data_IF_260850161787
#
_entry.id   IF_260850161787
#
_cell.length_a   1.000
_cell.length_b   1.000
_cell.length_c   1.000
_cell.angle_alpha   90.00
_cell.angle_beta   90.00
_cell.angle_gamma   90.00
#
_symmetry.space_group_name_H-M   'P 1'
#
loop_
_entity.id
_entity.type
_entity.pdbx_description
1 polymer ?
#
# COMPACT_ATOMS: atom_id res chain seq x y z
N UNK A 1 -11.54 14.79 -4.78
CA UNK A 1 -10.90 13.37 -5.94
C UNK A 1 -10.64 12.10 -5.03
N UNK A 2 -9.52 12.53 -4.06
CA UNK A 2 -9.36 10.93 -3.29
C UNK A 2 -10.05 10.68 -2.58
N UNK A 3 -11.10 11.46 -1.84
CA UNK A 3 -12.49 10.65 -0.97
C UNK A 3 -13.38 9.90 -2.07
N UNK A 4 -13.18 10.50 -3.48
CA UNK A 4 -14.46 9.98 -4.85
C UNK A 4 -13.65 8.68 -4.82
N UNK A 5 -12.27 8.45 -4.68
CA UNK A 5 -11.54 6.98 -5.38
C UNK A 5 -11.95 6.07 -4.34
N UNK A 6 -12.14 6.46 -2.89
CA UNK A 6 -12.26 5.76 -1.33
C UNK A 6 -13.70 5.51 -2.02
N UNK A 7 -14.31 6.54 -2.16
CA UNK A 7 -16.05 6.03 -2.02
C UNK A 7 -16.44 5.07 -3.26
N UNK A 8 -15.59 4.82 -4.20
CA UNK A 8 -15.89 4.14 -5.90
C UNK A 8 -15.10 2.79 -5.24
N UNK A 9 -14.17 2.50 -4.84
CA UNK A 9 -13.42 1.34 -4.40
C UNK A 9 -14.36 0.65 -2.99
N UNK A 10 -15.11 1.13 -2.55
CA UNK A 10 -15.70 0.70 -1.57
C UNK A 10 -16.04 -0.62 -1.16
N UNK A 11 -16.25 -1.37 -1.59
CA UNK A 11 -16.53 -3.38 -1.23
C UNK A 11 -14.91 -3.72 -1.38
N UNK A 12 -13.90 -3.45 -2.05
CA UNK A 12 -12.74 -3.86 -1.97
C UNK A 12 -11.78 -3.03 -0.60
N UNK A 13 -11.94 -1.91 -0.97
CA UNK A 13 -11.65 -0.90 0.61
C UNK A 13 -12.37 -1.55 1.70
N UNK A 14 -13.79 -1.64 1.90
CA UNK A 14 -14.27 -2.38 3.24
C UNK A 14 -13.28 -3.30 3.83
N UNK A 15 -12.84 -4.53 2.35
CA UNK A 15 -12.65 -5.75 2.93
C UNK A 15 -11.58 -5.41 3.45
N UNK A 16 -10.81 -4.88 2.85
CA UNK A 16 -8.80 -4.64 2.97
C UNK A 16 -9.09 -4.13 4.55
N UNK A 17 -9.30 -2.71 5.29
CA UNK A 17 -9.74 -2.13 6.04
C UNK A 17 -9.89 -2.84 7.14
N UNK A 18 -10.92 -4.04 7.13
CA UNK A 18 -11.67 -4.99 7.99
C UNK A 18 -11.42 -6.89 7.77
N UNK A 19 -10.61 -7.02 6.87
CA UNK A 19 -9.93 -8.30 6.75
C UNK A 19 -9.79 -9.16 8.31
N UNK A 20 -10.23 -10.36 8.51
CA UNK A 20 -9.84 -10.85 9.30
C UNK A 20 -8.81 -10.90 9.91
N UNK A 21 -7.25 -11.05 9.32
CA UNK A 21 -6.31 -10.89 9.95
C UNK A 21 -6.01 -9.43 10.61
N UNK A 22 -6.27 -8.07 10.81
CA UNK A 22 -6.36 -7.03 10.84
C UNK A 22 -7.82 -7.17 12.28
N UNK A 23 -8.77 -7.71 12.02
CA UNK A 23 -9.24 -8.09 13.23
C UNK A 23 -8.64 -8.69 14.92
N UNK A 24 -8.09 -9.88 14.01
CA UNK A 24 -7.01 -10.77 14.86
C UNK A 24 -5.67 -10.07 15.53
N UNK A 25 -5.21 -9.42 14.71
CA UNK A 25 -4.28 -8.10 14.86
C UNK A 25 -4.31 -7.37 16.23
N UNK A 26 -5.77 -6.38 15.98
CA UNK A 26 -6.26 -5.83 16.71
C UNK A 26 -6.60 -6.52 18.30
N UNK A 27 -7.13 -8.03 18.11
CA UNK A 27 -7.41 -8.56 19.23
C UNK A 27 -6.95 -9.59 20.32
N UNK A 28 -5.17 -9.23 19.47
CA UNK A 28 -3.83 -9.77 20.10
C UNK A 28 -4.12 -11.87 19.96
N UNK A 29 -4.85 -12.09 18.93
CA UNK A 29 -5.14 -13.77 18.49
C UNK A 29 -4.85 -13.97 16.92
N UNK A 30 -3.91 -13.36 16.43
CA UNK A 30 -3.43 -14.13 15.16
C UNK A 30 -2.34 -14.87 15.67
N UNK A 31 -1.65 -15.67 14.78
CA UNK A 31 -0.87 -16.58 15.23
C UNK A 31 0.78 -16.05 14.57
N UNK A 32 1.58 -16.08 15.59
CA UNK A 32 2.61 -15.79 15.38
C UNK A 32 3.44 -16.06 13.78
N UNK A 33 3.40 -16.83 13.91
CA UNK A 33 3.92 -17.56 12.21
C UNK A 33 2.82 -16.78 10.97
N UNK A 34 2.14 -16.77 11.07
CA UNK A 34 0.83 -15.93 10.24
C UNK A 34 1.52 -14.73 10.20
N UNK A 35 2.22 -13.78 10.70
CA UNK A 35 2.51 -12.60 11.30
C UNK A 35 3.93 -12.72 10.43
N UNK A 36 4.51 -13.55 11.06
CA UNK A 36 6.01 -13.42 10.29
C UNK A 36 5.90 -13.52 8.97
N UNK A 37 5.26 -14.63 8.61
CA UNK A 37 5.04 -14.72 6.75
C UNK A 37 4.49 -13.75 6.09
N UNK A 38 3.26 -12.59 7.20
CA UNK A 38 3.14 -11.38 6.32
C UNK A 38 4.62 -10.69 6.26
N UNK A 39 5.70 -10.07 7.45
CA UNK A 39 6.67 -9.80 7.10
C UNK A 39 7.74 -10.27 6.23
N UNK A 40 7.95 -11.52 5.94
CA UNK A 40 8.60 -12.15 4.77
C UNK A 40 8.14 -11.28 3.42
N UNK A 41 7.27 -11.21 3.09
CA UNK A 41 6.81 -10.97 1.86
C UNK A 41 6.45 -9.09 2.23
N UNK A 42 6.00 -8.41 3.26
CA UNK A 42 6.10 -6.89 3.41
C UNK A 42 7.71 -6.73 3.17
N UNK A 43 8.70 -7.43 3.50
CA UNK A 43 9.83 -6.42 3.33
C UNK A 43 10.58 -6.57 1.94
N UNK A 44 10.23 -8.02 0.84
CA UNK A 44 10.06 -7.91 -0.13
C UNK A 44 9.44 -6.70 -0.96
N UNK A 45 8.06 -6.78 -0.24
CA UNK A 45 7.17 -5.57 -1.26
C UNK A 45 7.53 -4.07 -1.01
N UNK A 46 8.04 -3.52 0.39
CA UNK A 46 8.50 -2.36 0.55
C UNK A 46 9.65 -1.86 -0.04
N UNK A 47 10.39 -2.79 -0.61
CA UNK A 47 11.94 -2.61 -1.58
C UNK A 47 11.60 -1.86 -3.05
N UNK A 48 10.20 -2.86 -3.27
CA UNK A 48 9.86 -1.88 -4.99
C UNK A 48 8.46 -0.81 -4.50
N UNK A 49 7.84 -0.63 -3.34
CA UNK A 49 7.36 0.22 -3.10
C UNK A 49 8.41 1.51 -2.74
N UNK A 50 8.97 1.26 -2.28
CA UNK A 50 10.08 2.90 -2.47
C UNK A 50 10.75 2.81 -3.41
N UNK A 51 11.02 2.02 -4.45
CA UNK A 51 11.40 2.28 -6.23
C UNK A 51 10.43 2.83 -6.45
N UNK A 52 9.08 2.31 -6.36
CA UNK A 52 7.87 3.39 -7.10
C UNK A 52 7.58 4.58 -6.42
N UNK A 53 7.89 4.74 -5.39
CA UNK A 53 7.59 6.80 -4.98
C UNK A 53 8.96 7.04 -5.76
N UNK A 54 10.16 6.53 -5.34
CA UNK A 54 11.10 7.16 -6.60
C UNK A 54 10.92 7.52 -8.02
N UNK A 55 10.42 6.53 -8.38
CA UNK A 55 9.52 6.70 -10.31
C UNK A 55 8.88 7.69 -10.01
N UNK A 56 7.89 7.61 -9.10
CA UNK A 56 6.77 9.19 -9.08
C UNK A 56 7.75 10.08 -8.55
N UNK A 57 8.69 10.73 -7.74
CA UNK A 57 9.09 11.86 -7.53
C UNK A 57 10.08 11.92 -9.54
N UNK A 58 10.23 11.05 -10.02
CA UNK A 58 11.14 11.39 -10.98
C UNK A 58 10.16 12.19 -12.00
N UNK A 59 8.90 12.07 -11.45
CA UNK A 59 7.30 12.55 -12.48
C UNK A 59 6.85 13.83 -11.97
N UNK A 60 7.14 14.55 -10.90
CA UNK A 60 6.66 15.50 -10.10
C UNK A 60 7.07 16.93 -10.54
N UNK A 61 5.82 17.58 -10.58
CA UNK A 61 6.01 18.65 -11.76
C UNK A 61 6.54 19.55 -11.32
N UNK A 62 6.66 19.96 -9.84
CA UNK A 62 7.46 20.98 -8.77
C UNK A 62 7.64 20.21 -7.67
N UNK A 63 8.81 21.99 -7.10
CA UNK A 63 9.28 21.24 -6.01
C UNK A 63 8.38 20.61 -4.48
N UNK A 64 7.37 21.49 -4.96
CA UNK A 64 5.94 21.10 -3.54
C UNK A 64 5.61 19.32 -3.66
N UNK A 65 5.55 18.97 -4.61
CA UNK A 65 5.44 17.46 -5.23
C UNK A 65 6.57 16.50 -4.68
N UNK A 66 7.64 17.24 -5.13
CA UNK A 66 8.77 16.56 -4.89
C UNK A 66 9.01 16.46 -3.14
N UNK A 67 9.01 17.13 -2.47
CA UNK A 67 9.24 17.50 -1.12
C UNK A 67 8.12 16.59 -0.15
N UNK A 68 7.11 16.60 -0.75
CA UNK A 68 5.70 15.13 -0.22
C UNK A 68 6.44 14.41 -0.29
N UNK A 69 6.31 13.92 -1.69
CA UNK A 69 6.97 12.74 -2.34
C UNK A 69 8.10 12.04 -1.34
N UNK A 70 9.06 13.14 -1.02
CA UNK A 70 10.62 12.78 -0.36
C UNK A 70 10.63 12.21 1.00
N UNK A 71 9.40 12.82 1.77
CA UNK A 71 8.73 12.91 2.60
C UNK A 71 8.42 11.35 2.70
N UNK A 72 7.52 10.93 2.19
CA UNK A 72 7.04 9.56 1.75
C UNK A 72 7.86 8.69 2.02
N UNK A 73 8.80 8.39 1.04
CA UNK A 73 9.98 7.72 0.62
C UNK A 73 10.41 7.65 1.96
N UNK A 74 11.30 8.73 2.59
CA UNK A 74 11.92 8.85 3.55
C UNK A 74 10.89 8.00 4.84
N UNK A 75 9.55 7.95 4.83
CA UNK A 75 8.93 7.12 6.00
C UNK A 75 9.00 6.01 5.90
N UNK A 76 8.93 5.11 4.70
CA UNK A 76 9.06 4.40 3.49
C UNK A 76 10.62 3.55 4.07
N UNK A 77 11.78 4.14 3.88
CA UNK A 77 12.85 3.79 4.20
C UNK A 77 13.72 3.62 5.43
N UNK A 78 13.58 5.02 6.08
CA UNK A 78 14.01 4.89 7.38
C UNK A 78 13.11 4.72 8.63
N UNK A 79 11.88 4.94 8.36
CA UNK A 79 10.86 3.77 9.62
C UNK A 79 10.56 2.67 9.13
N UNK A 80 9.75 2.67 8.38
CA UNK A 80 8.63 1.31 7.66
C UNK A 80 9.49 0.26 7.96
N UNK A 81 10.76 0.15 6.90
CA UNK A 81 11.08 -1.00 6.57
C UNK A 81 12.06 -1.27 7.80
N UNK A 82 12.80 -0.34 8.47
CA UNK A 82 13.73 -1.03 9.82
C UNK A 82 12.80 -1.53 10.41
N UNK A 83 11.32 -1.28 11.22
CA UNK A 83 10.69 -1.63 11.49
C UNK A 83 9.89 -3.02 11.45
N UNK A 84 9.60 -3.01 10.22
CA UNK A 84 9.36 -4.49 9.61
C UNK A 84 10.30 -5.40 10.15
N UNK A 85 11.65 -5.27 9.67
CA UNK A 85 12.90 -6.29 10.02
C UNK A 85 12.86 -6.33 11.52
N UNK A 86 12.87 -5.40 12.47
CA UNK A 86 12.46 -5.68 13.90
C UNK A 86 11.57 -6.57 14.27
N UNK A 87 10.43 -6.77 13.51
CA UNK A 87 9.04 -7.21 14.24
C UNK A 87 9.46 -8.57 13.36
N UNK A 88 10.06 -8.82 12.39
CA UNK A 88 10.13 -10.08 11.46
C UNK A 88 11.62 -10.99 12.42
N UNK A 89 12.26 -10.49 13.64
CA UNK A 89 13.16 -10.78 14.20
C UNK A 89 12.52 -11.40 15.47
N UNK A 90 11.72 -10.23 16.23
CA UNK A 90 10.59 -10.94 16.95
C UNK A 90 9.96 -12.06 16.72
N UNK A 91 9.48 -12.31 16.10
CA UNK A 91 8.61 -13.28 15.84
C UNK A 91 9.89 -14.23 15.35
N UNK A 92 11.11 -14.30 15.02
CA UNK A 92 11.75 -15.58 15.09
C UNK A 92 12.27 -15.95 13.97
N UNK A 93 12.24 -14.69 13.04
CA UNK A 93 12.51 -14.60 11.63
C UNK A 93 13.53 -14.38 10.70
N UNK A 94 14.34 -14.35 9.64
CA UNK A 94 15.64 -14.13 9.70
C UNK A 94 15.77 -12.92 8.28
N UNK A 95 16.05 -11.43 8.34
CA UNK A 95 15.81 -10.82 7.31
C UNK A 95 17.16 -11.01 6.21
N UNK A 96 18.01 -11.96 6.77
CA UNK A 96 19.20 -12.06 5.77
C UNK A 96 18.61 -13.90 5.19
N UNK A 97 17.90 -14.49 5.35
CA UNK A 97 17.41 -15.16 4.66
C UNK A 97 16.60 -14.90 3.88
N UNK A 98 15.66 -14.11 4.00
CA UNK A 98 14.80 -13.42 3.07
C UNK A 98 15.76 -12.37 1.75
N UNK A 99 16.82 -11.61 2.18
CA UNK A 99 17.66 -11.10 1.15
C UNK A 99 18.35 -12.26 0.74
N UNK A 100 18.87 -13.31 0.75
CA UNK A 100 19.14 -14.59 0.04
C UNK A 100 18.45 -15.12 -0.80
N UNK A 101 17.28 -15.06 -0.79
CA UNK A 101 16.11 -16.03 -1.52
C UNK A 101 15.45 -14.85 -2.14
N UNK A 102 15.06 -13.44 -2.43
CA UNK A 102 14.83 -12.70 -2.76
C UNK A 102 13.43 -13.34 -3.17
N UNK A 103 12.65 -14.42 -2.73
CA UNK A 103 11.23 -14.67 -3.45
C UNK A 103 10.05 -14.44 -3.11
N UNK A 104 9.88 -13.47 -3.77
CA UNK A 104 8.15 -13.04 -3.82
C UNK A 104 7.08 -14.31 -4.21
N UNK A 105 5.97 -14.17 -3.29
CA UNK A 105 4.87 -14.96 -3.76
C UNK A 105 4.06 -14.21 -4.91
N UNK A 106 3.52 -14.94 -5.76
CA UNK A 106 3.20 -14.47 -7.11
C UNK A 106 1.81 -13.08 -6.43
N UNK A 107 1.33 -13.21 -5.83
CA UNK A 107 0.39 -11.78 -4.96
C UNK A 107 1.70 -10.85 -5.04
N UNK A 108 2.55 -10.69 -4.25
CA UNK A 108 3.76 -9.51 -3.83
C UNK A 108 4.43 -9.22 -5.12
N UNK A 109 4.49 -10.32 -6.01
CA UNK A 109 5.59 -9.97 -7.20
C UNK A 109 4.42 -9.18 -8.30
N UNK A 110 3.14 -9.73 -8.24
CA UNK A 110 2.15 -9.03 -9.00
C UNK A 110 1.77 -7.48 -8.57
N UNK A 111 1.60 -7.42 -7.60
CA UNK A 111 1.22 -6.25 -6.80
C UNK A 111 2.74 -5.15 -6.98
N UNK A 112 3.69 -5.56 -6.85
CA UNK A 112 4.79 -4.70 -6.80
C UNK A 112 4.99 -4.21 -8.62
N UNK A 113 4.78 -5.53 -9.38
CA UNK A 113 4.96 -4.99 -10.94
C UNK A 113 3.74 -4.04 -11.49
N UNK A 114 2.56 -4.06 -10.93
CA UNK A 114 1.52 -3.02 -11.09
C UNK A 114 2.24 -1.44 -10.29
N UNK A 115 2.69 -1.29 -9.20
CA UNK A 115 3.17 -0.10 -8.62
C UNK A 115 4.14 0.40 -9.48
N UNK A 116 5.37 -0.60 -9.94
CA UNK A 116 6.25 0.13 -11.04
C UNK A 116 5.83 0.10 -12.45
N UNK A 117 5.19 -0.44 -13.00
CA UNK A 117 4.47 -0.60 -14.29
C UNK A 117 3.91 0.94 -14.39
N UNK A 118 2.83 0.98 -13.08
CA UNK A 118 1.98 2.66 -13.07
C UNK A 118 3.03 3.43 -12.76
N UNK A 119 3.75 4.28 -12.34
CA UNK A 119 4.73 4.73 -11.15
C UNK A 119 5.96 5.05 -12.76
N UNK A 120 6.21 4.08 -13.18
CA UNK A 120 7.32 4.35 -14.71
C UNK A 120 6.68 4.77 -15.93
N UNK A 121 5.44 4.38 -16.30
CA UNK A 121 4.86 4.40 -17.80
C UNK A 121 3.33 5.80 -17.53
N UNK A 122 3.17 6.09 -16.19
CA UNK A 122 2.10 7.01 -16.54
C UNK A 122 2.33 7.99 -15.28
N UNK A 123 1.26 9.16 -15.38
CA UNK A 123 1.64 10.71 -14.54
C UNK A 123 2.42 10.78 -12.84
N UNK A 124 3.00 11.48 -12.63
CA UNK A 124 2.86 11.65 -11.03
C UNK A 124 1.61 11.88 -10.37
N UNK A 125 0.22 11.74 -10.94
CA UNK A 125 -1.00 11.47 -10.18
C UNK A 125 -1.54 9.78 -10.61
N UNK A 126 -1.02 9.70 -11.60
CA UNK A 126 -1.05 8.07 -12.23
C UNK A 126 -0.29 6.98 -10.66
N UNK A 127 0.71 7.20 -10.51
CA UNK A 127 1.81 6.56 -10.08
C UNK A 127 1.47 6.65 -8.37
N UNK A 128 1.07 8.04 -7.94
CA UNK A 128 0.70 8.34 -6.83
C UNK A 128 -0.50 7.62 -6.18
N UNK A 129 -1.62 7.59 -7.61
CA UNK A 129 -3.25 6.78 -6.91
C UNK A 129 -2.78 5.61 -6.47
N UNK A 130 -1.86 4.51 -7.80
CA UNK A 130 -1.42 3.45 -7.29
C UNK A 130 -0.85 3.10 -6.20
N UNK A 131 -0.20 3.95 -5.31
CA UNK A 131 0.70 3.83 -4.09
C UNK A 131 -0.12 3.84 -3.27
N UNK A 132 -0.98 5.01 -3.25
CA UNK A 132 -2.11 5.30 -2.47
C UNK A 132 -2.57 4.55 -1.68
N UNK A 133 -3.14 3.25 -1.86
CA UNK A 133 -4.49 2.53 -1.20
C UNK A 133 -3.57 2.12 0.19
N UNK A 134 -2.21 1.36 0.03
CA UNK A 134 -1.41 1.08 0.86
C UNK A 134 -1.20 1.96 1.88
N UNK A 135 -0.75 2.80 1.39
CA UNK A 135 -0.11 4.14 2.89
C UNK A 135 -1.87 4.27 3.77
N UNK A 136 -2.95 4.99 2.92
CA UNK A 136 -4.45 5.21 3.39
C UNK A 136 -4.63 4.12 4.23
N UNK A 137 -4.97 2.92 3.39
CA UNK A 137 -5.77 1.75 4.61
C UNK A 137 -5.15 1.27 5.63
N UNK A 138 -3.62 1.17 5.97
CA UNK A 138 -3.22 1.02 7.21
C UNK A 138 -3.19 2.50 8.32
N UNK A 139 -3.51 3.69 7.71
CA UNK A 139 -3.75 4.46 8.85
C UNK A 139 -5.14 4.43 8.77
N UNK A 140 -6.38 3.99 8.19
CA UNK A 140 -7.47 4.07 8.84
C UNK A 140 -7.80 2.76 9.26
N UNK A 141 -6.90 1.64 8.96
CA UNK A 141 -7.74 0.42 9.80
C UNK A 141 -7.04 0.50 11.34
N UNK A 142 -5.70 1.28 11.40
CA UNK A 142 -5.29 0.87 12.49
C UNK A 142 -5.52 1.87 13.83
N UNK A 143 -6.20 3.25 13.03
CA UNK A 143 -6.44 4.48 13.60
C UNK A 143 -7.75 3.76 14.53
N UNK A 144 -8.71 3.15 15.03
CA UNK A 144 -9.18 2.63 15.42
C UNK A 144 -8.96 1.47 17.01
N UNK A 145 -7.99 0.88 16.08
CA UNK A 145 -6.82 0.11 17.41
C UNK A 145 -6.37 0.89 18.44
N UNK A 146 -6.00 2.01 18.27
CA UNK A 146 -5.36 2.62 18.74
C UNK A 146 -6.17 2.77 20.44
N UNK A 147 -7.44 2.85 20.23
CA UNK A 147 -8.39 3.11 21.51
C UNK A 147 -7.95 1.84 22.33
N UNK A 148 -7.64 0.58 22.39
CA UNK A 148 -7.79 -0.59 23.15
C UNK A 148 -6.27 -1.33 22.51
N UNK A 149 -5.37 -0.92 22.72
CA UNK A 149 -4.03 -1.87 21.47
C UNK A 149 -3.82 -2.98 22.26
N UNK A 150 -3.60 -4.24 21.84
CA UNK A 150 -3.36 -5.59 22.14
C UNK A 150 -2.63 -5.86 22.98
N UNK A 151 -2.70 -6.65 24.44
CA UNK A 151 -1.22 -7.32 25.18
C UNK A 151 -0.29 -7.56 24.68
N UNK A 152 0.08 -8.21 23.58
CA UNK A 152 0.95 -8.50 22.82
C UNK A 152 2.11 -7.50 22.07
N UNK A 153 3.63 -7.48 22.59
CA UNK A 153 3.84 -5.73 22.47
C UNK A 153 4.66 -5.95 20.57
N UNK A 154 4.54 -6.77 20.02
CA UNK A 154 4.20 -7.04 18.24
C UNK A 154 3.21 -6.36 18.17
N UNK A 155 2.19 -6.95 18.11
CA UNK A 155 0.95 -6.38 17.45
C UNK A 155 0.73 -4.85 17.90
N UNK A 156 0.84 -4.42 19.52
CA UNK A 156 0.61 -3.38 19.94
C UNK A 156 1.42 -2.35 18.82
N UNK A 157 2.88 -2.39 18.96
CA UNK A 157 3.89 -1.63 18.09
C UNK A 157 3.41 -1.11 16.81
N UNK A 158 3.10 -2.03 16.14
CA UNK A 158 2.49 -2.63 14.50
C UNK A 158 1.45 -1.45 14.87
N UNK A 159 0.52 -1.42 15.40
CA UNK A 159 -0.82 -0.49 15.25
C UNK A 159 -0.44 0.78 15.51
N UNK A 160 0.47 0.91 16.80
CA UNK A 160 0.79 2.70 17.05
C UNK A 160 1.52 3.13 15.94
N UNK A 161 2.47 2.29 15.19
CA UNK A 161 3.31 2.80 13.70
C UNK A 161 2.67 3.51 13.12
N UNK A 162 1.33 2.78 12.75
CA UNK A 162 0.23 2.94 11.57
C UNK A 162 -0.97 4.21 12.27
N UNK A 163 -1.27 3.74 13.41
CA UNK A 163 -2.17 4.90 14.11
C UNK A 163 -1.47 6.26 14.27
N UNK A 164 -0.30 6.45 14.27
CA UNK A 164 0.25 7.62 14.91
C UNK A 164 -0.24 8.97 14.65
N UNK A 165 -0.29 9.88 14.96
CA UNK A 165 -0.34 11.32 14.63
C UNK A 165 0.11 11.84 13.31
N UNK A 166 2.00 11.55 13.40
CA UNK A 166 2.76 11.59 12.55
C UNK A 166 2.48 10.61 10.78
N UNK A 167 1.88 9.31 11.24
CA UNK A 167 1.42 8.60 9.81
C UNK A 167 -0.02 8.97 9.19
N UNK A 168 -1.15 9.84 9.89
CA UNK A 168 -1.98 10.33 10.05
C UNK A 168 -1.66 11.60 8.99
N UNK A 169 -0.84 12.51 9.80
CA UNK A 169 -0.32 13.39 8.90
C UNK A 169 0.17 13.61 7.63
N UNK A 170 1.34 12.49 7.03
CA UNK A 170 1.43 12.33 6.00
C UNK A 170 0.76 11.39 5.18
N UNK A 171 -0.73 10.85 5.40
CA UNK A 171 -1.68 10.37 4.80
C UNK A 171 -2.40 11.61 4.20
N UNK A 172 -2.67 12.69 5.22
CA UNK A 172 -3.28 13.89 4.99
C UNK A 172 -2.64 14.27 3.20
N UNK A 173 -1.38 14.79 3.82
CA UNK A 173 -0.52 15.30 3.06
C UNK A 173 -0.23 14.67 1.31
N UNK A 174 -0.21 13.05 1.26
CA UNK A 174 -0.31 12.74 0.31
C UNK A 174 -1.77 12.78 -0.24
N UNK A 175 -2.25 12.39 0.32
CA UNK A 175 -4.20 12.81 -0.45
C UNK A 175 -4.68 14.23 -0.90
N UNK A 176 -4.11 15.14 -0.57
CA UNK A 176 -3.81 16.27 -0.60
C UNK A 176 -3.17 16.46 -1.99
N UNK A 177 -2.24 16.19 -2.18
CA UNK A 177 -1.16 16.47 -3.27
C UNK A 177 -1.73 15.64 -4.00
N UNK A 178 -2.30 14.69 -4.15
CA UNK A 178 -3.22 13.35 -5.45
C UNK A 178 -4.05 14.67 -5.64
N UNK A 179 -5.03 15.29 -5.06
CA UNK A 179 -6.07 16.60 -5.04
C UNK A 179 -5.79 17.62 -6.11
N UNK A 180 -4.60 17.66 -5.76
CA UNK A 180 -3.94 18.89 -6.07
C UNK A 180 -3.38 18.62 -8.17
N UNK A 181 -2.73 17.52 -7.63
CA UNK A 181 -2.40 16.93 -9.02
C UNK A 181 -3.24 16.74 -10.38
N UNK A 182 -4.44 15.88 -9.82
CA UNK A 182 -5.44 15.26 -10.36
C UNK A 182 -6.27 16.68 -10.88
N UNK A 183 -6.33 17.82 -10.44
CA UNK A 183 -7.10 19.26 -10.96
C UNK A 183 -8.60 18.69 -10.99
N UNK A 184 -8.87 19.69 -11.70
CA UNK A 184 -10.50 19.56 -12.12
C UNK A 184 -10.35 18.12 -13.32
N UNK A 185 -10.01 16.94 -12.85
CA UNK A 185 -10.19 15.77 -13.81
C UNK A 185 -10.90 15.84 -14.77
N UNK A 186 -11.17 15.48 -15.76
CA UNK A 186 -12.46 15.32 -16.77
C UNK A 186 -12.85 13.81 -16.48
N UNK A 187 -13.70 13.23 -17.15
CA UNK A 187 -14.02 12.09 -16.90
C UNK A 187 -13.11 10.86 -16.95
N UNK A 188 -12.61 11.08 -18.44
CA UNK A 188 -11.67 9.85 -18.55
C UNK A 188 -10.37 9.78 -18.00
N UNK A 189 -9.72 10.70 -17.54
CA UNK A 189 -8.93 10.96 -16.23
C UNK A 189 -9.23 10.01 -14.68
N UNK A 190 -10.59 10.42 -14.42
CA UNK A 190 -11.10 10.04 -13.25
C UNK A 190 -11.48 8.41 -13.65
N UNK A 191 -12.21 8.28 -14.45
CA UNK A 191 -11.89 6.67 -14.70
C UNK A 191 -10.73 6.12 -14.55
N UNK A 192 -9.50 6.62 -15.17
CA UNK A 192 -8.17 5.73 -15.43
C UNK A 192 -7.78 5.93 -13.74
N UNK A 193 -8.04 6.72 -13.19
CA UNK A 193 -7.65 7.01 -11.91
C UNK A 193 -7.92 6.30 -10.76
N UNK A 194 -9.44 5.87 -10.65
CA UNK A 194 -10.73 5.34 -10.36
C UNK A 194 -9.95 3.75 -10.27
N UNK A 195 -9.69 3.35 -11.97
CA UNK A 195 -9.29 2.00 -11.79
C UNK A 195 -7.76 1.10 -11.56
N UNK A 196 -6.70 2.51 -11.26
CA UNK A 196 -5.64 2.79 -10.90
C UNK A 196 -6.12 1.84 -9.38
N UNK A 197 -6.75 3.02 -8.63
CA UNK A 197 -6.84 2.65 -7.54
C UNK A 197 -7.82 1.64 -7.03
N UNK A 198 -8.63 0.85 -7.81
CA UNK A 198 -9.53 -0.47 -7.32
C UNK A 198 -8.29 -1.44 -7.79
N UNK A 199 -7.53 -1.33 -8.65
CA UNK A 199 -6.42 -2.67 -8.40
C UNK A 199 -5.92 -2.79 -7.32
N UNK A 200 -5.17 -1.56 -7.04
CA UNK A 200 -4.15 -1.52 -5.86
C UNK A 200 -4.81 -2.08 -4.88
N UNK A 201 -6.38 -1.32 -4.39
CA UNK A 201 -6.99 -1.82 -3.19
C UNK A 201 -7.04 -3.23 -3.04
N UNK A 202 -7.73 -4.59 -4.43
CA UNK A 202 -7.99 -5.17 -4.63
C UNK A 202 -6.29 -6.12 -4.18
N UNK A 203 -5.30 -5.49 -4.67
CA UNK A 203 -3.75 -6.38 -4.18
C UNK A 203 -3.67 -6.16 -2.53
N UNK A 204 -4.48 -5.06 -2.06
CA UNK A 204 -4.27 -4.52 -0.60
C UNK A 204 -5.04 -6.18 0.18
N UNK A 205 -6.75 -6.40 -0.59
CA UNK A 205 -7.18 -7.56 -0.26
C UNK A 205 -6.56 -9.03 0.01
N UNK A 206 -5.72 -8.74 -1.45
CA UNK A 206 -4.76 -10.15 -2.14
C UNK A 206 -3.77 -10.75 -0.86
N UNK A 207 -2.94 -9.15 -0.59
CA UNK A 207 -2.04 -9.15 0.27
C UNK A 207 -2.09 -10.03 1.77
N UNK A 208 -3.61 -9.65 1.91
CA UNK A 208 -3.80 -9.96 3.15
C UNK A 208 -4.21 -11.45 3.55
N UNK A 209 -5.11 -12.07 2.24
CA UNK A 209 -5.40 -13.30 2.10
C UNK A 209 -4.17 -14.34 1.96
N UNK A 210 -2.86 -14.08 1.25
CA UNK A 210 -1.94 -14.57 0.40
C UNK A 210 -1.22 -14.54 2.00
N UNK A 211 -0.99 -13.63 3.26
CA UNK A 211 -0.34 -13.81 4.20
C UNK A 211 -1.30 -14.44 5.18
N UNK A 212 -2.59 -14.41 5.55
CA UNK A 212 -3.57 -15.17 6.52
C UNK A 212 -3.72 -16.86 5.81
N UNK A 213 -3.23 -17.27 4.70
CA UNK A 213 -3.13 -18.54 4.02
C UNK A 213 -4.44 -19.00 3.37
N UNK A 214 -5.48 -18.06 3.13
CA UNK A 214 -6.39 -18.44 2.47
C UNK A 214 -6.27 -18.60 0.76
N UNK A 215 -6.86 -19.29 -0.17
CA UNK A 215 -6.56 -19.26 -1.21
C UNK A 215 -7.11 -17.75 -2.71
N UNK A 216 -5.98 -17.67 -3.09
CA UNK A 216 -5.67 -15.83 -3.55
C UNK A 216 -7.28 -16.04 -3.92
N UNK A 217 -8.37 -15.18 -3.62
CA UNK A 217 -9.57 -14.67 -3.98
C UNK A 217 -9.35 -14.38 -5.33
N UNK A 218 -10.88 -14.72 -6.20
CA UNK A 218 -10.26 -14.48 -7.75
C UNK A 218 -9.93 -13.55 -8.34
N UNK A 219 -8.79 -13.96 -8.83
CA UNK A 219 -7.01 -12.84 -9.12
C UNK A 219 -8.25 -11.72 -9.92
N UNK A 220 -7.15 -10.66 -10.11
CA UNK A 220 -7.05 -9.28 -10.50
C UNK A 220 -7.87 -9.32 -12.07
N UNK A 221 -9.15 -9.33 -12.18
CA UNK A 221 -9.70 -9.48 -13.62
C UNK A 221 -8.83 -9.47 -14.53
N UNK A 222 -8.69 -10.32 -15.35
CA UNK A 222 -7.55 -10.39 -16.47
C UNK A 222 -8.38 -9.16 -17.28
N UNK A 223 -7.34 -8.32 -17.45
CA UNK A 223 -7.49 -6.92 -18.20
C UNK A 223 -8.55 -6.75 -19.67
N UNK A 224 -9.57 -7.17 -19.75
CA UNK A 224 -10.87 -7.10 -20.45
C UNK A 224 -10.84 -5.49 -20.58
N UNK A 225 -10.51 -4.39 -21.00
CA UNK A 225 -10.12 -3.11 -21.37
C UNK A 225 -8.78 -2.53 -21.14
N UNK A 226 -8.59 -2.55 -21.98
CA UNK A 226 -6.78 -1.52 -22.10
C UNK A 226 -7.44 -0.02 -21.14
N UNK A 227 -6.50 0.85 -20.79
CA UNK A 227 -6.81 1.68 -20.26
C UNK A 227 -7.43 2.51 -20.69
N UNK A 228 -8.35 3.17 -20.65
CA UNK A 228 -9.23 3.93 -22.01
C UNK A 228 -8.11 5.44 -21.77
N UNK A 229 -7.60 5.64 -22.99
CA UNK A 229 -6.91 6.61 -23.57
C UNK A 229 -5.81 7.10 -23.82
N UNK A 230 -5.11 6.23 -24.38
CA UNK A 230 -3.49 6.37 -25.37
C UNK A 230 -4.10 5.95 -26.46
N UNK A 231 -4.78 6.22 -27.29
CA UNK A 231 -4.54 6.30 -29.28
C UNK A 231 -3.13 6.21 -29.24
N UNK A 232 -2.17 5.79 -30.16
CA UNK A 232 -1.17 6.05 -30.42
C UNK A 232 -0.95 7.65 -31.36
N UNK A 233 0.08 8.44 -31.23
CA UNK A 233 0.16 9.43 -31.56
C UNK A 233 0.77 8.84 -33.50
N UNK A 234 0.48 9.23 -34.70
CA UNK A 234 0.74 9.20 -35.61
C UNK A 234 2.17 10.14 -35.59
#
# INVERSE_FOLDING_TARGET
MSLDLRERGTPAWAAAVSHPMVRQIGAGTLPHETFRGYFEQNILYLEDYARAIGLIIGHAPDVEAIDVLSRFLQQIVSTEIPANVAFLRRLGGSPAAISATGTMLPVTYSYTRHLLYTSAQGSCADGLTAVLPCQWSYGELATPLMAALPDDPVYADWVAMFGSGGYSALVAETTALLDRLAGPADAAAMARLSWIFDISTRYEVQFWDMAYGEPAGDGVPAAGGAPPGKEPGR
#
